data_IF_570681745194
#
_entry.id   IF_570681745194
#
_cell.length_a   1.000
_cell.length_b   1.000
_cell.length_c   1.000
_cell.angle_alpha   90.00
_cell.angle_beta   90.00
_cell.angle_gamma   90.00
#
_symmetry.space_group_name_H-M   'P 1'
#
loop_
_entity.id
_entity.type
_entity.pdbx_description
1 polymer ?
#
# COMPACT_ATOMS: atom_id res chain seq x y z
N UNK A 1 -20.93 28.58 4.59
CA UNK A 1 -21.31 27.23 3.93
C UNK A 1 -20.80 26.25 4.90
N UNK A 2 -22.01 25.70 5.66
CA UNK A 2 -21.11 24.62 6.49
C UNK A 2 -21.00 23.36 5.75
N UNK A 3 -19.90 23.39 5.41
CA UNK A 3 -19.02 22.18 4.78
C UNK A 3 -19.38 20.67 5.44
N UNK A 4 -19.76 20.20 7.02
CA UNK A 4 -19.74 19.52 7.65
C UNK A 4 -21.33 19.56 8.22
N UNK A 5 -22.27 19.33 7.78
CA UNK A 5 -23.87 19.18 7.66
C UNK A 5 -24.63 17.72 8.51
N UNK A 6 -25.03 18.09 9.35
CA UNK A 6 -25.10 16.33 9.80
C UNK A 6 -26.25 15.42 8.76
N UNK A 7 -26.56 16.11 7.70
CA UNK A 7 -27.38 15.80 6.78
C UNK A 7 -26.61 15.23 5.76
N UNK A 8 -25.26 15.64 5.73
CA UNK A 8 -24.10 15.43 4.43
C UNK A 8 -23.63 14.23 4.51
N UNK A 9 -23.72 14.34 6.07
CA UNK A 9 -22.90 12.59 7.01
C UNK A 9 -23.96 11.75 6.98
N UNK A 10 -25.12 12.03 7.08
CA UNK A 10 -25.81 10.81 6.72
C UNK A 10 -26.03 10.48 5.32
N UNK A 11 -26.40 11.36 4.55
CA UNK A 11 -26.89 10.43 3.07
C UNK A 11 -25.29 9.88 2.36
N UNK A 12 -24.35 10.56 2.64
CA UNK A 12 -22.56 9.93 2.17
C UNK A 12 -22.52 8.58 3.06
N UNK A 13 -22.75 8.93 4.08
CA UNK A 13 -22.76 7.20 5.22
C UNK A 13 -23.43 6.64 5.10
N UNK A 14 -24.72 6.39 4.77
CA UNK A 14 -25.75 5.76 3.96
C UNK A 14 -25.16 5.20 2.77
N UNK A 15 -24.89 5.87 1.90
CA UNK A 15 -24.26 5.69 0.38
C UNK A 15 -23.29 5.15 0.50
N UNK A 16 -21.96 5.24 1.51
CA UNK A 16 -20.38 4.52 1.80
C UNK A 16 -21.17 3.02 1.71
N UNK A 17 -21.92 2.97 3.10
CA UNK A 17 -22.50 1.51 3.82
C UNK A 17 -22.63 0.65 2.78
N UNK A 18 -23.87 1.51 2.09
CA UNK A 18 -24.65 0.54 0.57
C UNK A 18 -23.67 0.00 -0.28
N UNK A 19 -22.73 0.86 -0.72
CA UNK A 19 -21.45 0.70 -1.75
C UNK A 19 -20.37 -0.41 -1.50
N UNK A 20 -20.20 0.20 0.19
CA UNK A 20 -19.04 -0.82 0.32
C UNK A 20 -19.88 -2.32 0.93
N UNK A 21 -21.00 -2.92 1.14
CA UNK A 21 -21.84 -3.76 1.34
C UNK A 21 -21.62 -4.50 0.00
N UNK A 22 -21.57 -4.12 -1.15
CA UNK A 22 -22.24 -4.06 -2.61
C UNK A 22 -20.62 -4.52 -2.91
N UNK A 23 -19.39 -3.61 -2.86
CA UNK A 23 -18.25 -4.34 -3.81
C UNK A 23 -17.90 -5.26 -2.68
N UNK A 24 -17.29 -5.10 -1.36
CA UNK A 24 -17.32 -6.51 -0.61
C UNK A 24 -17.84 -7.58 -0.62
N UNK A 25 -19.50 -7.71 -1.21
CA UNK A 25 -20.02 -8.86 -1.45
C UNK A 25 -19.66 -9.51 -2.51
N UNK A 26 -19.72 -8.29 -3.93
CA UNK A 26 -18.87 -8.27 -5.26
C UNK A 26 -17.89 -9.35 -5.50
N UNK A 27 -16.44 -8.74 -4.26
CA UNK A 27 -15.13 -9.19 -4.14
C UNK A 27 -15.04 -10.61 -3.17
N UNK A 28 -16.09 -10.96 -2.65
CA UNK A 28 -15.69 -11.91 -1.66
C UNK A 28 -15.33 -13.36 -1.64
N UNK A 29 -15.31 -13.92 -3.31
CA UNK A 29 -14.60 -14.96 -3.50
C UNK A 29 -13.04 -14.55 -4.10
N UNK A 30 -13.06 -13.04 -4.29
CA UNK A 30 -11.72 -12.73 -4.59
C UNK A 30 -10.72 -12.73 -3.74
N UNK A 31 -10.80 -12.27 -2.11
CA UNK A 31 -10.41 -11.83 -1.07
C UNK A 31 -9.21 -13.02 -0.58
N UNK A 32 -9.94 -13.94 -0.91
CA UNK A 32 -9.24 -15.25 -0.94
C UNK A 32 -8.01 -15.45 -1.36
N UNK A 33 -8.07 -15.37 -2.76
CA UNK A 33 -6.49 -14.91 -3.54
C UNK A 33 -5.66 -13.82 -3.45
N UNK A 34 -6.52 -12.39 -3.27
CA UNK A 34 -5.33 -11.18 -3.44
C UNK A 34 -5.11 -11.19 -1.69
N UNK A 35 -5.16 -11.94 -1.02
CA UNK A 35 -4.28 -12.39 -0.08
C UNK A 35 -3.13 -12.99 -0.35
N UNK A 36 -3.11 -13.38 -1.42
CA UNK A 36 -1.15 -13.84 -1.82
C UNK A 36 -0.27 -13.18 -1.24
N UNK A 37 0.53 -13.94 -1.13
CA UNK A 37 1.72 -13.34 -0.22
C UNK A 37 2.17 -12.19 -1.29
N UNK A 38 2.19 -11.10 -0.11
CA UNK A 38 3.02 -9.56 -1.08
C UNK A 38 3.90 -9.70 -1.44
N UNK A 39 3.95 -9.64 -2.97
CA UNK A 39 4.99 -10.00 -4.04
C UNK A 39 6.70 -9.67 -3.32
N UNK A 40 7.31 -11.62 -3.18
CA UNK A 40 8.68 -11.87 -2.26
C UNK A 40 9.42 -10.63 -3.08
N UNK A 41 9.99 -10.13 -2.45
CA UNK A 41 11.55 -9.23 -3.30
C UNK A 41 12.15 -10.28 -3.03
N UNK A 42 12.93 -10.50 -4.42
CA UNK A 42 13.83 -11.62 -5.07
C UNK A 42 14.97 -11.61 -4.07
N UNK A 43 15.41 -12.84 -3.63
CA UNK A 43 16.79 -12.60 -2.62
C UNK A 43 17.70 -11.69 -2.94
N UNK A 44 18.64 -10.91 -2.50
CA UNK A 44 19.44 -10.25 -2.75
C UNK A 44 20.87 -10.68 -2.84
N UNK A 45 20.87 -10.98 -4.23
CA UNK A 45 22.49 -12.05 -4.83
C UNK A 45 23.68 -10.56 -3.97
N UNK A 46 24.49 -11.10 -3.62
CA UNK A 46 25.41 -11.06 -2.75
C UNK A 46 26.53 -10.27 -3.92
N UNK A 47 26.01 -9.06 -4.50
CA UNK A 47 26.88 -8.72 -5.17
C UNK A 47 28.33 -8.37 -4.41
N UNK A 48 29.40 -8.76 -5.08
CA UNK A 48 30.87 -8.72 -4.23
C UNK A 48 31.24 -7.30 -4.21
N UNK A 49 31.22 -6.96 -3.19
CA UNK A 49 31.66 -5.13 -2.61
C UNK A 49 32.75 -4.75 -3.51
N UNK A 50 32.57 -3.20 -4.27
CA UNK A 50 33.14 -2.57 -4.59
C UNK A 50 34.88 -2.91 -3.95
N UNK A 51 36.10 -3.27 -5.22
CA UNK A 51 37.03 -3.52 -4.43
C UNK A 51 37.45 -2.24 -4.31
N UNK A 52 38.56 -2.32 -3.27
CA UNK A 52 39.32 -1.21 -2.67
C UNK A 52 40.05 -0.17 -3.63
N UNK A 53 40.38 -0.60 -4.96
CA UNK A 53 40.45 0.80 -5.94
C UNK A 53 39.56 1.55 -6.23
N UNK A 54 38.54 1.31 -6.17
CA UNK A 54 37.12 2.34 -5.86
C UNK A 54 36.69 2.87 -4.73
N UNK A 55 37.08 2.69 -3.81
CA UNK A 55 36.96 3.20 -2.67
C UNK A 55 37.65 4.48 -2.39
N UNK A 56 36.98 5.74 -2.51
CA UNK A 56 37.02 7.20 -2.37
C UNK A 56 37.17 7.34 -0.85
N UNK A 57 38.15 7.19 -0.06
CA UNK A 57 38.47 7.50 1.62
C UNK A 57 37.73 9.50 1.14
N UNK A 58 37.16 9.43 2.45
CA UNK A 58 36.73 10.73 2.57
C UNK A 58 38.19 11.67 3.17
N UNK A 59 38.64 12.76 2.45
CA UNK A 59 39.74 13.57 2.71
C UNK A 59 39.65 13.84 3.80
N UNK A 60 40.50 13.66 5.27
CA UNK A 60 40.44 13.87 6.72
C UNK A 60 41.07 15.17 6.27
N UNK A 61 40.39 16.04 6.71
CA UNK A 61 40.53 17.49 7.61
C UNK A 61 40.90 17.55 8.74
#
# INVERSE_FOLDING_TARGET
MRLFSPDLFRNFGIGFVFGALLIAGAKAESWVGELAPAAQAAERHETPGPSAEFVIAPEGR
#
